data_IF_709504845562
#
_entry.id   IF_709504845562
#
_cell.length_a   1.000
_cell.length_b   1.000
_cell.length_c   1.000
_cell.angle_alpha   90.00
_cell.angle_beta   90.00
_cell.angle_gamma   90.00
#
_symmetry.space_group_name_H-M   'P 1'
#
loop_
_entity.id
_entity.type
_entity.pdbx_description
1 polymer ?
#
# COMPACT_ATOMS: atom_id res chain seq x y z
N UNK A 1 -11.57 -1.38 -11.61
CA UNK A 1 -11.52 -2.22 -10.28
C UNK A 1 -10.74 -3.62 -10.74
N UNK A 2 -9.20 -4.29 -10.67
CA UNK A 2 -8.62 -5.63 -10.70
C UNK A 2 -9.48 -6.25 -9.68
N UNK A 3 -9.87 -7.33 -10.00
CA UNK A 3 -10.38 -7.90 -9.17
C UNK A 3 -9.24 -9.67 -9.38
N UNK A 4 -8.66 -9.62 -8.17
CA UNK A 4 -7.89 -10.66 -8.06
C UNK A 4 -8.45 -12.24 -8.08
N UNK A 5 -9.56 -12.16 -7.94
CA UNK A 5 -10.83 -13.61 -8.33
C UNK A 5 -10.18 -14.34 -9.98
N UNK A 6 -9.75 -13.29 -10.49
CA UNK A 6 -9.66 -14.05 -11.97
C UNK A 6 -7.99 -14.57 -12.17
N UNK A 7 -7.10 -14.13 -11.06
CA UNK A 7 -5.66 -14.73 -10.80
C UNK A 7 -5.86 -16.27 -10.97
N UNK A 8 -5.50 -17.04 -12.22
CA UNK A 8 -5.46 -18.58 -12.22
C UNK A 8 -4.46 -19.33 -11.50
N UNK A 9 -3.83 -18.48 -10.38
CA UNK A 9 -3.05 -19.61 -9.30
C UNK A 9 -3.95 -19.98 -8.47
N UNK A 10 -3.82 -20.70 -7.46
CA UNK A 10 -4.51 -21.40 -6.64
C UNK A 10 -4.19 -20.79 -5.20
N UNK A 11 -4.47 -21.01 -3.94
CA UNK A 11 -4.22 -20.32 -3.02
C UNK A 11 -2.78 -20.59 -2.20
N UNK A 12 -2.02 -21.76 -2.56
CA UNK A 12 -0.37 -22.17 -2.66
C UNK A 12 0.60 -21.72 -3.61
N UNK A 13 0.11 -21.40 -5.07
CA UNK A 13 0.73 -21.03 -5.87
C UNK A 13 0.74 -19.48 -5.87
N UNK A 14 -0.60 -18.59 -5.56
CA UNK A 14 -0.53 -17.37 -4.93
C UNK A 14 0.54 -17.30 -3.62
N UNK A 15 -0.03 -17.83 -2.88
CA UNK A 15 0.82 -17.86 -1.48
C UNK A 15 2.44 -18.01 -1.67
N UNK A 16 3.00 -19.09 -2.55
CA UNK A 16 4.65 -18.87 -3.10
C UNK A 16 4.69 -17.50 -3.64
N UNK A 17 3.97 -17.18 -4.90
CA UNK A 17 4.43 -15.69 -5.37
C UNK A 17 4.54 -14.69 -4.32
N UNK A 18 3.85 -14.55 -3.24
CA UNK A 18 3.73 -13.46 -2.52
C UNK A 18 4.96 -13.63 -0.98
N UNK A 19 4.86 -14.76 -0.74
CA UNK A 19 5.77 -14.91 0.19
C UNK A 19 4.88 -15.47 1.48
N UNK A 20 3.56 -15.64 1.26
CA UNK A 20 2.53 -15.61 2.10
C UNK A 20 2.30 -17.42 2.20
N UNK A 21 1.76 -17.82 3.43
CA UNK A 21 0.68 -19.40 3.88
C UNK A 21 -0.30 -19.11 2.54
N UNK A 22 -1.02 -19.97 2.36
CA UNK A 22 -2.38 -20.21 1.49
C UNK A 22 -3.45 -19.88 2.54
N UNK A 23 -3.42 -19.83 3.48
CA UNK A 23 -4.68 -19.58 4.52
C UNK A 23 -4.29 -18.01 4.35
N UNK A 24 -3.41 -17.08 4.86
CA UNK A 24 -2.98 -15.93 4.56
C UNK A 24 -3.86 -15.42 2.74
N UNK A 25 -3.66 -15.57 2.27
CA UNK A 25 -3.80 -15.66 0.69
C UNK A 25 -5.52 -15.82 0.93
N UNK A 26 -6.69 -16.56 1.35
CA UNK A 26 -7.93 -16.77 1.09
C UNK A 26 -8.12 -15.64 1.96
N UNK A 27 -7.71 -15.28 2.91
CA UNK A 27 -8.61 -13.95 4.04
C UNK A 27 -7.87 -12.78 3.04
N UNK A 28 -6.99 -12.79 2.27
CA UNK A 28 -6.74 -11.71 1.37
C UNK A 28 -7.59 -11.42 -0.01
N UNK A 29 -8.32 -12.94 -0.42
CA UNK A 29 -9.17 -13.12 -1.49
C UNK A 29 -10.64 -12.58 -0.70
N UNK A 30 -11.01 -12.76 0.37
CA UNK A 30 -12.05 -12.52 1.13
C UNK A 30 -12.09 -11.16 1.63
N UNK A 31 -11.04 -10.64 1.56
CA UNK A 31 -10.71 -9.09 2.27
C UNK A 31 -9.73 -8.32 1.89
N UNK A 32 -9.68 -7.55 0.45
CA UNK A 32 -8.96 -7.38 -0.62
C UNK A 32 -8.13 -5.97 0.31
N UNK A 33 -9.17 -5.47 1.03
CA UNK A 33 -8.70 -4.65 2.13
C UNK A 33 -6.75 -4.90 2.82
N UNK A 34 -6.84 -6.13 2.96
CA UNK A 34 -5.56 -6.59 3.98
C UNK A 34 -4.10 -6.49 2.52
N UNK A 35 -4.38 -6.52 1.60
CA UNK A 35 -3.09 -6.16 0.71
C UNK A 35 -2.32 -5.26 0.93
N UNK A 36 -1.22 -5.49 1.20
CA UNK A 36 -0.10 -4.63 0.72
C UNK A 36 0.97 -3.75 -0.17
N UNK A 37 1.42 -3.26 -0.08
CA UNK A 37 2.24 -2.37 -1.51
C UNK A 37 3.62 -3.45 -1.22
N UNK A 38 3.70 -4.11 -0.88
CA UNK A 38 5.01 -4.96 -1.11
C UNK A 38 4.26 -6.47 -1.41
N UNK A 39 3.06 -6.94 -0.95
CA UNK A 39 2.45 -7.85 -1.74
C UNK A 39 2.55 -7.68 -3.19
N UNK A 40 1.95 -6.14 -3.87
CA UNK A 40 1.23 -6.00 -5.01
C UNK A 40 2.85 -5.54 -5.44
N UNK A 41 3.95 -5.21 -5.37
CA UNK A 41 5.27 -5.01 -5.67
C UNK A 41 5.89 -7.11 -6.10
N UNK A 42 5.89 -8.01 -4.97
CA UNK A 42 5.76 -9.19 -5.32
C UNK A 42 5.23 -9.86 -6.36
N UNK A 43 3.58 -9.49 -6.74
CA UNK A 43 3.15 -9.76 -8.00
C UNK A 43 3.23 -9.41 -8.74
N UNK A 44 3.88 -8.10 -9.01
CA UNK A 44 4.26 -7.18 -10.64
C UNK A 44 5.20 -8.20 -10.73
N UNK A 45 6.97 -8.28 -9.55
CA UNK A 45 7.66 -9.04 -9.89
C UNK A 45 7.43 -10.50 -10.47
N UNK A 46 6.68 -11.14 -10.01
CA UNK A 46 5.94 -12.93 -10.68
C UNK A 46 5.69 -12.58 -11.86
N UNK A 47 4.35 -11.49 -12.11
CA UNK A 47 4.16 -11.61 -13.40
C UNK A 47 4.86 -10.53 -14.41
N UNK A 48 5.55 -11.10 -14.17
CA UNK A 48 7.12 -9.88 -14.70
C UNK A 48 6.43 -8.32 -15.05
N UNK A 49 5.68 -7.80 -14.44
CA UNK A 49 5.14 -6.75 -14.90
C UNK A 49 6.09 -5.39 -14.18
N UNK A 50 6.47 -4.00 -14.81
CA UNK A 50 7.28 -2.86 -14.40
C UNK A 50 6.94 -2.88 -12.61
N UNK A 51 7.94 -2.94 -11.91
CA UNK A 51 8.06 -2.65 -10.54
C UNK A 51 7.93 -0.91 -10.06
N UNK A 52 8.38 -0.83 -11.20
CA UNK A 52 8.99 0.72 -10.76
C UNK A 52 7.75 1.96 -10.31
N UNK A 53 6.90 1.55 -10.48
CA UNK A 53 5.73 1.99 -9.71
C UNK A 53 5.14 2.12 -8.39
N UNK A 54 5.68 0.45 -7.53
CA UNK A 54 5.43 -0.14 -6.24
C UNK A 54 7.08 1.01 -5.85
N UNK A 55 8.29 0.72 -6.26
CA UNK A 55 9.55 1.09 -5.55
C UNK A 55 9.20 2.79 -5.58
N UNK A 56 9.18 3.27 -6.40
CA UNK A 56 8.77 4.76 -7.27
C UNK A 56 7.76 5.46 -5.93
N UNK A 57 6.88 4.75 -5.18
CA UNK A 57 5.70 5.04 -4.55
C UNK A 57 5.99 5.22 -2.95
N UNK A 58 6.88 3.74 -2.52
CA UNK A 58 7.51 3.28 -1.30
C UNK A 58 8.31 4.45 -1.16
N UNK A 59 9.36 5.30 -2.16
CA UNK A 59 10.16 5.99 -1.63
C UNK A 59 9.26 7.11 -1.43
N UNK A 60 8.33 7.65 -2.14
CA UNK A 60 7.94 8.73 -1.92
C UNK A 60 6.71 9.07 -0.65
N UNK A 61 6.44 7.62 -0.43
CA UNK A 61 5.85 7.91 1.02
C UNK A 61 7.03 7.70 2.32
N UNK A 62 8.16 7.37 2.24
CA UNK A 62 8.90 7.58 2.99
C UNK A 62 9.19 9.29 3.19
N UNK A 63 10.31 9.82 1.95
CA UNK A 63 10.41 11.07 1.57
C UNK A 63 9.20 12.04 2.03
N UNK A 64 7.84 11.39 1.76
CA UNK A 64 6.80 12.62 2.38
C UNK A 64 6.57 12.65 4.30
N UNK A 65 6.70 11.08 4.71
CA UNK A 65 6.85 10.84 6.49
C UNK A 65 8.11 12.23 6.67
N UNK A 66 9.32 12.34 5.85
CA UNK A 66 10.51 13.25 6.52
C UNK A 66 10.53 14.64 6.53
N UNK A 67 9.08 14.99 5.22
CA UNK A 67 8.66 16.69 4.78
C UNK A 67 8.01 17.07 5.81
N UNK A 68 7.06 16.15 6.29
CA UNK A 68 6.05 16.30 7.09
C UNK A 68 6.45 17.06 8.66
N UNK A 69 7.70 16.12 8.95
CA UNK A 69 8.34 16.28 10.03
C UNK A 69 9.26 17.90 9.79
N UNK A 70 9.12 18.38 8.86
CA UNK A 70 9.74 19.62 9.14
C UNK A 70 9.01 20.84 8.07
N UNK A 71 7.72 20.57 8.39
CA UNK A 71 6.91 21.87 8.30
C UNK A 71 6.08 22.41 9.83
N UNK A 72 5.41 23.28 10.14
CA UNK A 72 5.15 23.94 11.04
C UNK A 72 4.25 23.17 10.91
N UNK A 73 3.72 23.04 12.73
CA UNK A 73 2.41 22.09 13.28
C UNK A 73 1.20 22.09 12.65
N UNK A 74 1.05 23.86 12.51
CA UNK A 74 -0.71 24.05 11.54
C UNK A 74 -0.91 23.46 10.20
N UNK A 75 0.59 23.91 9.04
CA UNK A 75 0.74 23.46 7.63
C UNK A 75 0.67 21.66 8.15
N UNK A 76 1.54 21.17 9.06
CA UNK A 76 1.33 19.71 8.92
C UNK A 76 -0.03 19.49 9.00
N UNK A 77 -1.03 19.84 10.12
CA UNK A 77 -2.11 19.53 10.58
C UNK A 77 -2.94 19.58 9.50
N UNK A 78 -2.94 20.38 8.56
CA UNK A 78 -3.74 20.60 7.14
C UNK A 78 -3.26 19.91 6.25
N UNK A 79 -2.15 19.33 6.17
CA UNK A 79 -2.29 17.79 4.78
C UNK A 79 -2.00 16.95 5.84
N UNK A 80 -2.01 16.76 7.12
CA UNK A 80 -2.32 15.52 7.44
C UNK A 80 -3.67 15.15 7.36
N UNK A 81 -4.81 16.43 7.85
CA UNK A 81 -6.76 16.39 7.09
C UNK A 81 -6.69 16.09 5.93
N UNK A 82 -6.12 16.54 4.61
CA UNK A 82 -6.22 16.52 3.64
C UNK A 82 -5.96 15.17 3.11
N UNK A 83 -4.81 14.34 3.56
CA UNK A 83 -4.81 13.02 3.24
C UNK A 83 -5.83 11.88 4.39
N UNK A 84 -5.79 12.34 5.11
CA UNK A 84 -6.39 11.59 5.82
C UNK A 84 -6.26 10.59 6.44
N UNK A 85 -4.92 11.02 7.05
CA UNK A 85 -3.43 10.18 7.52
C UNK A 85 -2.80 10.81 8.75
N UNK A 86 -2.41 10.52 9.61
CA UNK A 86 -1.38 11.29 10.93
C UNK A 86 -0.71 10.86 10.55
N UNK A 87 0.51 11.50 11.01
CA UNK A 87 2.28 11.28 11.01
C UNK A 87 2.61 9.90 11.65
N UNK A 88 2.16 9.83 12.81
CA UNK A 88 2.50 8.43 13.57
C UNK A 88 1.96 7.21 12.73
N UNK A 89 0.72 7.36 11.95
CA UNK A 89 0.05 6.15 11.09
C UNK A 89 1.53 5.82 9.93
N UNK A 90 1.42 7.40 9.16
CA UNK A 90 2.67 7.11 8.27
C UNK A 90 4.09 6.47 8.47
N UNK A 91 4.86 6.41 9.75
CA UNK A 91 5.39 6.44 9.92
C UNK A 91 5.37 4.78 10.70
N UNK A 92 4.41 4.39 10.60
CA UNK A 92 3.85 2.88 11.50
C UNK A 92 4.14 2.33 10.01
N UNK A 93 3.62 2.45 8.91
CA UNK A 93 3.61 1.97 8.01
C UNK A 93 4.61 1.57 7.21
N UNK A 94 5.42 2.76 7.12
CA UNK A 94 7.24 2.53 6.57
C UNK A 94 7.80 1.90 6.90
N UNK A 95 7.63 1.31 8.75
CA UNK A 95 8.43 0.27 9.10
C UNK A 95 7.90 -0.87 8.83
N UNK A 96 6.83 -1.01 9.03
CA UNK A 96 6.11 -2.65 8.78
C UNK A 96 5.54 -3.13 7.01
N UNK A 97 4.83 -1.99 6.55
CA UNK A 97 3.89 -2.12 5.08
C UNK A 97 2.88 -0.94 4.95
N UNK A 98 2.79 -0.96 4.19
CA UNK A 98 1.39 -0.30 3.40
C UNK A 98 0.25 -0.76 3.01
N UNK A 99 -0.78 -0.54 3.99
CA UNK A 99 -2.13 -1.13 3.32
C UNK A 99 -2.60 -0.33 1.81
N UNK A 100 -2.64 -1.41 0.96
CA UNK A 100 -3.01 -1.05 0.10
C UNK A 100 -4.18 0.31 0.00
N UNK A 101 -5.58 -0.48 0.95
CA UNK A 101 -6.50 0.55 1.27
C UNK A 101 -6.71 1.48 1.68
N UNK A 102 -5.09 1.92 2.47
CA UNK A 102 -4.99 3.61 2.47
C UNK A 102 -4.35 4.16 1.79
N UNK A 103 -3.43 3.66 0.67
CA UNK A 103 -3.29 3.83 -0.54
C UNK A 103 -4.01 4.78 -1.37
N UNK A 104 -5.13 3.72 -1.62
CA UNK A 104 -6.42 4.26 -2.54
C UNK A 104 -7.20 5.50 -1.49
N UNK A 105 -7.40 5.27 -0.18
CA UNK A 105 -7.96 6.43 0.58
C UNK A 105 -7.88 8.09 0.60
N UNK A 106 -5.52 7.73 0.24
CA UNK A 106 -5.18 9.21 0.40
C UNK A 106 -5.26 9.89 -0.90
N UNK A 107 -5.05 8.55 -2.28
CA UNK A 107 -5.46 8.70 -3.29
C UNK A 107 -7.30 9.61 -3.45
N UNK A 108 -7.54 8.79 -3.50
CA UNK A 108 -9.10 9.69 -3.12
C UNK A 108 -9.82 10.46 -2.61
N UNK A 109 -8.97 11.28 -1.32
CA UNK A 109 -9.00 12.48 -0.77
C UNK A 109 -8.36 13.32 -1.29
N UNK A 110 -7.22 13.07 -2.20
CA UNK A 110 -6.54 14.50 -2.94
C UNK A 110 -7.14 14.24 -4.48
N UNK A 111 -8.22 13.50 -4.76
CA UNK A 111 -8.43 14.00 -5.84
C UNK A 111 -9.83 14.52 -6.37
N UNK A 112 -10.73 14.31 -4.87
CA UNK A 112 -11.66 14.77 -4.46
C UNK A 112 -12.25 15.74 -3.73
N UNK A 113 -10.52 16.34 -3.38
CA UNK A 113 -10.41 17.71 -2.23
C UNK A 113 -10.64 18.81 -3.52
#
# INVERSE_FOLDING_TARGET
MWRLRECSLNDEQLGIAVGLSGNAIRNRRSKPDLWKLSDVQRLAAHFTLPTTACVQLNQTLNELTSTLKKLSPDERRRIERQLLVKITQLESYNQSDWPVRNLLKMHQALYNA
#
